data_IF_469580210926
#
_entry.id   IF_469580210926
#
_cell.length_a   1.000
_cell.length_b   1.000
_cell.length_c   1.000
_cell.angle_alpha   90.00
_cell.angle_beta   90.00
_cell.angle_gamma   90.00
#
_symmetry.space_group_name_H-M   'P 1'
#
loop_
_entity.id
_entity.type
_entity.pdbx_description
1 polymer ?
#
# COMPACT_ATOMS: atom_id res chain seq x y z
N UNK A 1 3.32 -31.81 -18.00
CA UNK A 1 1.93 -31.02 -18.22
C UNK A 1 2.16 -29.60 -18.08
N UNK A 2 1.55 -28.45 -19.00
CA UNK A 2 1.60 -27.36 -18.37
C UNK A 2 1.23 -27.15 -17.60
N UNK A 3 1.52 -26.19 -16.29
CA UNK A 3 0.99 -26.05 -15.21
C UNK A 3 -0.09 -25.38 -15.22
N UNK A 4 -0.72 -25.40 -15.35
CA UNK A 4 -1.74 -24.11 -15.51
C UNK A 4 -2.04 -23.43 -13.70
N UNK A 5 -1.79 -22.37 -13.60
CA UNK A 5 -1.78 -21.50 -12.11
C UNK A 5 -3.18 -21.81 -11.69
N UNK A 6 -3.13 -21.88 -10.76
CA UNK A 6 -4.85 -22.05 -9.44
C UNK A 6 -6.11 -21.25 -9.86
N UNK A 7 -5.65 -20.07 -9.99
CA UNK A 7 -6.08 -18.92 -10.96
C UNK A 7 -6.51 -18.71 -12.35
N UNK A 8 -6.46 -19.95 -12.64
CA UNK A 8 -6.22 -19.75 -14.33
C UNK A 8 -5.74 -18.56 -15.26
N UNK A 9 -4.90 -17.91 -14.36
CA UNK A 9 -3.85 -16.78 -14.77
C UNK A 9 -2.70 -17.17 -15.98
N UNK A 10 -2.26 -16.59 -16.99
CA UNK A 10 -0.98 -16.38 -17.62
C UNK A 10 0.46 -16.11 -16.89
N UNK A 11 1.25 -16.82 -17.41
CA UNK A 11 2.75 -17.10 -16.22
C UNK A 11 2.79 -15.39 -16.38
N UNK A 12 2.35 -14.34 -16.98
CA UNK A 12 2.90 -12.81 -16.99
C UNK A 12 1.52 -12.10 -16.89
N UNK A 13 0.55 -12.46 -16.15
CA UNK A 13 -0.80 -11.61 -16.08
C UNK A 13 -0.72 -11.46 -14.81
N UNK A 14 -0.57 -9.99 -14.23
CA UNK A 14 -0.90 -9.67 -13.23
C UNK A 14 -2.32 -9.90 -12.73
N UNK A 15 -2.83 -9.89 -11.32
CA UNK A 15 -3.31 -10.08 -10.38
C UNK A 15 -4.64 -8.74 -10.96
N UNK A 16 -5.94 -8.67 -10.72
CA UNK A 16 -7.14 -7.68 -11.15
C UNK A 16 -6.24 -6.96 -9.64
N UNK A 17 -6.33 -5.18 -10.46
CA UNK A 17 -5.60 -3.89 -9.90
C UNK A 17 -7.21 -2.83 -9.63
N UNK A 18 -7.38 -2.93 -8.04
CA UNK A 18 -8.59 -1.55 -8.30
C UNK A 18 -7.61 -0.81 -6.99
N UNK A 19 -7.85 0.60 -7.84
CA UNK A 19 -7.41 1.88 -6.64
C UNK A 19 -8.36 2.62 -6.32
N UNK A 20 -8.83 2.73 -5.22
CA UNK A 20 -10.39 3.63 -4.90
C UNK A 20 -9.14 4.61 -3.95
N UNK A 21 -9.69 5.60 -4.04
CA UNK A 21 -8.61 7.35 -3.71
C UNK A 21 -9.59 7.85 -2.45
N UNK A 22 -9.26 8.69 -1.56
CA UNK A 22 -10.09 9.28 -0.50
C UNK A 22 -10.90 8.36 0.01
N UNK A 23 -10.56 7.49 0.47
CA UNK A 23 -11.66 6.23 1.35
C UNK A 23 -10.98 6.47 3.01
N UNK A 24 -10.36 7.22 3.45
CA UNK A 24 -10.44 7.75 4.73
C UNK A 24 -10.60 9.49 4.70
N UNK A 25 -11.00 9.69 5.40
CA UNK A 25 -11.77 11.13 5.17
C UNK A 25 -10.53 12.26 6.00
N UNK A 26 -9.93 12.14 7.29
CA UNK A 26 -9.00 12.28 7.87
C UNK A 26 -7.64 12.43 7.12
N UNK A 27 -7.26 11.48 6.75
CA UNK A 27 -5.79 11.48 6.03
C UNK A 27 -6.03 12.48 4.68
N UNK A 28 -4.87 13.64 4.42
CA UNK A 28 -4.76 14.38 3.58
C UNK A 28 -4.65 13.43 1.82
N UNK A 29 -4.20 12.70 2.03
CA UNK A 29 -4.17 11.57 0.76
C UNK A 29 -4.53 9.85 1.47
N UNK A 30 -5.20 9.30 0.32
CA UNK A 30 -5.95 7.80 0.91
C UNK A 30 -6.05 7.20 -0.29
N UNK A 31 -5.55 6.30 0.11
CA UNK A 31 -6.44 4.85 -1.48
C UNK A 31 -6.30 3.46 -0.30
N UNK A 32 -7.68 2.77 -1.02
CA UNK A 32 -7.52 1.55 -0.48
C UNK A 32 -7.15 0.96 -1.89
N UNK A 33 -5.98 -0.22 -2.00
CA UNK A 33 -5.26 -0.70 -3.21
C UNK A 33 -5.62 -2.33 -3.13
N UNK A 34 -6.28 -3.15 -4.22
CA UNK A 34 -6.84 -4.34 -4.30
C UNK A 34 -5.55 -4.92 -4.59
N UNK A 35 -5.34 -6.05 -5.32
CA UNK A 35 -4.61 -6.95 -5.74
C UNK A 35 -4.92 -8.30 -5.81
N UNK A 36 -5.66 -8.71 -6.37
CA UNK A 36 -6.67 -9.86 -6.44
C UNK A 36 -7.44 -9.79 -4.70
N UNK A 37 -6.38 -11.16 -4.10
CA UNK A 37 -7.06 -11.03 -2.08
C UNK A 37 -6.44 -10.01 -1.66
N UNK A 38 -5.35 -9.50 -2.15
CA UNK A 38 -4.24 -8.84 -1.60
C UNK A 38 -5.10 -7.50 -0.84
N UNK A 39 -5.19 -6.72 0.32
CA UNK A 39 -5.78 -5.00 0.07
C UNK A 39 -4.89 -4.64 1.32
N UNK A 40 -4.82 -3.54 0.85
CA UNK A 40 -4.09 -2.27 1.53
C UNK A 40 -4.29 -1.19 1.50
N UNK A 41 -4.76 -0.48 2.72
CA UNK A 41 -5.16 0.92 2.71
C UNK A 41 -3.96 1.93 2.88
N UNK A 42 -3.52 2.39 2.27
CA UNK A 42 -2.53 3.71 2.23
C UNK A 42 -2.99 4.92 2.36
N UNK A 43 -2.47 5.52 3.60
CA UNK A 43 -2.74 6.84 4.07
C UNK A 43 -1.33 7.51 3.62
N UNK A 44 -1.75 9.07 3.27
CA UNK A 44 -0.35 10.02 3.33
C UNK A 44 -1.04 11.51 4.30
N UNK A 45 -0.23 11.23 5.18
CA UNK A 45 -0.12 12.57 5.79
C UNK A 45 1.47 13.65 5.85
N UNK A 46 0.96 14.66 5.66
CA UNK A 46 2.05 15.68 5.74
C UNK A 46 2.34 16.66 7.20
N UNK A 47 3.58 16.92 7.20
CA UNK A 47 4.47 17.16 8.38
C UNK A 47 5.36 18.20 8.21
N UNK A 48 5.35 19.18 8.45
CA UNK A 48 5.95 20.55 8.33
C UNK A 48 7.13 20.32 8.48
N UNK A 49 7.35 19.44 9.78
CA UNK A 49 9.20 19.13 10.32
C UNK A 49 10.05 18.07 9.71
N UNK A 50 11.18 18.76 9.18
CA UNK A 50 12.09 17.29 8.36
C UNK A 50 12.74 16.35 9.65
N UNK A 51 12.85 15.57 9.75
CA UNK A 51 14.06 14.88 10.63
C UNK A 51 14.99 15.60 10.78
N UNK A 52 15.20 15.36 11.98
CA UNK A 52 16.61 15.95 12.49
C UNK A 52 17.92 16.10 11.46
N UNK A 53 18.00 15.24 11.01
CA UNK A 53 19.69 15.01 9.71
C UNK A 53 18.87 15.67 8.44
N UNK A 54 17.73 16.07 8.06
CA UNK A 54 17.60 16.90 7.25
C UNK A 54 17.31 18.25 7.36
N UNK A 55 17.67 18.48 8.49
CA UNK A 55 17.16 20.00 9.07
C UNK A 55 17.93 21.14 8.02
N UNK A 56 17.59 21.95 7.73
CA UNK A 56 18.34 22.88 6.57
C UNK A 56 19.22 23.03 5.76
N UNK A 57 18.74 21.61 4.82
CA UNK A 57 19.16 20.76 3.66
C UNK A 57 18.64 21.80 2.53
N UNK A 58 17.69 22.10 3.07
CA UNK A 58 16.31 22.47 1.68
C UNK A 58 15.76 21.40 0.83
N UNK A 59 16.29 20.06 1.19
CA UNK A 59 15.48 18.69 0.57
C UNK A 59 13.98 18.49 2.03
N UNK A 60 12.76 17.44 0.86
CA UNK A 60 12.15 17.43 1.35
C UNK A 60 12.34 15.84 1.95
N UNK A 61 11.97 15.13 2.88
CA UNK A 61 11.53 13.70 3.37
C UNK A 61 10.13 12.98 3.28
N UNK A 62 10.41 11.56 3.32
CA UNK A 62 9.46 10.68 2.94
C UNK A 62 10.08 9.46 3.62
N UNK A 63 9.32 8.87 5.00
CA UNK A 63 9.12 7.88 5.52
C UNK A 63 7.77 7.06 5.67
N UNK A 64 7.93 6.23 5.44
CA UNK A 64 6.51 4.94 5.57
C UNK A 64 6.32 4.37 6.61
N UNK A 65 5.36 3.82 7.52
CA UNK A 65 5.41 2.49 8.36
C UNK A 65 4.23 1.72 7.60
N UNK A 66 4.42 0.31 8.14
CA UNK A 66 3.58 -0.82 7.66
C UNK A 66 3.29 -1.32 8.92
N UNK A 67 2.26 -2.26 8.71
CA UNK A 67 1.47 -2.49 9.97
C UNK A 67 0.31 -3.88 8.98
N UNK A 68 0.52 -5.43 9.62
CA UNK A 68 -0.79 -5.95 9.20
C UNK A 68 -1.75 -6.12 10.40
N UNK A 69 -2.49 -5.92 9.98
CA UNK A 69 -4.40 -6.30 11.03
C UNK A 69 -4.41 -7.73 11.17
N UNK A 70 -4.02 -7.91 12.48
CA UNK A 70 -4.45 -9.56 13.36
C UNK A 70 -5.77 -9.93 12.13
N UNK A 71 -5.61 -10.98 11.72
CA UNK A 71 -6.20 -11.65 10.66
C UNK A 71 -6.51 -11.50 9.36
N UNK A 72 -5.38 -10.35 8.99
CA UNK A 72 -5.24 -10.25 7.42
C UNK A 72 -4.69 -11.59 6.83
N UNK A 73 -3.80 -12.48 7.72
CA UNK A 73 -3.75 -13.82 7.22
C UNK A 73 -4.39 -15.16 7.33
N UNK A 74 -4.46 -16.32 6.83
CA UNK A 74 -5.19 -17.47 7.24
C UNK A 74 -4.66 -17.56 9.17
N UNK A 75 -3.30 -17.73 9.65
CA UNK A 75 -2.84 -17.87 10.53
C UNK A 75 -2.85 -16.42 11.23
N UNK A 76 -2.45 -16.32 12.54
CA UNK A 76 -2.54 -14.97 13.45
C UNK A 76 -0.90 -14.97 13.27
#
# INVERSE_FOLDING_TARGET
MAQTRPDGRKVDQLRPVTIETGVNLYAEGSALINMGDTRVLCTASWDDKPPPHKKGTGEGWVTAEYSMLPRATQTR
#
